data_IF_982429296270
#
_entry.id   IF_982429296270
#
_cell.length_a   1.000
_cell.length_b   1.000
_cell.length_c   1.000
_cell.angle_alpha   90.00
_cell.angle_beta   90.00
_cell.angle_gamma   90.00
#
_symmetry.space_group_name_H-M   'P 1'
#
loop_
_entity.id
_entity.type
_entity.pdbx_description
1 polymer ?
#
# COMPACT_ATOMS: atom_id res chain seq x y z
N UNK A 1 -13.73 -10.09 -3.10
CA UNK A 1 -14.03 -8.51 -2.31
C UNK A 1 -13.51 -7.23 -3.29
N UNK A 2 -14.71 -6.59 -3.54
CA UNK A 2 -13.96 -5.32 -3.87
C UNK A 2 -14.10 -4.09 -3.28
N UNK A 3 -13.92 -2.85 -3.61
CA UNK A 3 -14.10 -1.98 -2.61
C UNK A 3 -15.47 -1.54 -2.23
N UNK A 4 -16.35 -1.76 -2.71
CA UNK A 4 -17.66 -1.38 -2.36
C UNK A 4 -18.23 -2.60 -1.61
N UNK A 5 -17.95 -4.02 -1.51
CA UNK A 5 -18.03 -5.11 -0.42
C UNK A 5 -17.72 -4.60 0.99
N UNK A 6 -16.14 -4.17 0.37
CA UNK A 6 -15.47 -4.02 1.82
C UNK A 6 -15.71 -2.54 2.79
N UNK A 7 -16.12 -1.68 2.22
CA UNK A 7 -17.14 -0.63 2.82
C UNK A 7 -17.92 -0.82 3.28
N UNK A 8 -19.17 -1.72 3.06
CA UNK A 8 -20.38 -2.60 3.49
C UNK A 8 -20.33 -3.59 4.72
N UNK A 9 -18.98 -4.09 4.64
CA UNK A 9 -18.41 -4.95 5.50
C UNK A 9 -17.93 -4.20 7.17
N UNK A 10 -17.26 -3.23 5.95
CA UNK A 10 -16.99 -1.75 7.39
C UNK A 10 -17.60 -1.34 7.71
N UNK A 11 -18.83 -0.86 7.35
CA UNK A 11 -20.21 -0.34 8.05
C UNK A 11 -20.38 -1.10 8.80
N UNK A 12 -20.99 -2.08 8.45
CA UNK A 12 -21.37 -3.65 9.46
C UNK A 12 -20.40 -3.71 10.80
N UNK A 13 -19.37 -3.80 10.32
CA UNK A 13 -18.74 -4.09 11.73
C UNK A 13 -18.36 -3.09 12.61
N UNK A 14 -18.07 -1.76 12.30
CA UNK A 14 -18.23 -0.41 12.92
C UNK A 14 -19.39 0.24 13.38
N UNK A 15 -20.36 0.09 12.95
CA UNK A 15 -21.63 0.77 13.62
C UNK A 15 -21.96 2.48 12.96
N UNK A 16 -20.84 2.07 11.62
CA UNK A 16 -20.77 3.71 11.34
C UNK A 16 -21.44 3.76 9.63
N UNK A 17 -22.10 4.46 9.15
CA UNK A 17 -22.79 4.80 7.60
C UNK A 17 -21.51 4.47 6.86
N UNK A 18 -22.00 3.98 5.54
CA UNK A 18 -21.67 3.27 4.46
C UNK A 18 -20.43 4.75 3.84
N UNK A 19 -21.28 6.13 4.22
CA UNK A 19 -20.47 7.69 3.40
C UNK A 19 -19.44 7.43 4.73
N UNK A 20 -19.38 7.50 5.75
CA UNK A 20 -18.20 7.71 6.78
C UNK A 20 -17.05 6.25 6.76
N UNK A 21 -17.58 5.31 6.33
CA UNK A 21 -16.78 4.22 5.58
C UNK A 21 -15.79 4.81 4.54
N UNK A 22 -16.53 4.62 3.66
CA UNK A 22 -16.00 5.33 1.84
C UNK A 22 -14.75 6.73 2.76
N UNK A 23 -15.08 7.34 3.10
CA UNK A 23 -14.96 8.70 3.61
C UNK A 23 -13.55 7.92 4.52
N UNK A 24 -13.32 7.19 5.58
CA UNK A 24 -12.34 7.08 6.46
C UNK A 24 -11.20 6.09 5.28
N UNK A 25 -12.15 4.76 4.45
CA UNK A 25 -11.29 4.22 3.83
C UNK A 25 -10.04 5.39 2.62
N UNK A 26 -10.57 6.00 1.97
CA UNK A 26 -9.96 6.94 1.10
C UNK A 26 -8.91 7.78 2.03
N UNK A 27 -9.45 8.11 3.27
CA UNK A 27 -8.50 9.25 3.88
C UNK A 27 -7.25 8.26 4.25
N UNK A 28 -7.70 7.26 4.69
CA UNK A 28 -6.39 6.06 4.94
C UNK A 28 -5.58 5.89 3.57
N UNK A 29 -6.11 5.04 2.66
CA UNK A 29 -5.42 5.41 1.48
C UNK A 29 -4.22 6.78 1.03
N UNK A 30 -5.17 7.74 1.47
CA UNK A 30 -4.22 9.03 0.71
C UNK A 30 -2.91 9.02 1.65
N UNK A 31 -3.62 9.08 2.95
CA UNK A 31 -2.33 9.09 4.01
C UNK A 31 -1.57 8.26 4.35
N UNK A 32 -1.35 7.23 4.07
CA UNK A 32 -0.62 5.98 3.25
C UNK A 32 0.24 6.07 2.14
N UNK A 33 -0.01 6.95 1.44
CA UNK A 33 0.53 7.27 -0.35
C UNK A 33 1.52 8.11 0.46
N UNK A 34 0.76 9.54 0.90
CA UNK A 34 1.76 10.72 1.34
C UNK A 34 2.99 10.25 2.16
N UNK A 35 2.76 9.41 3.20
CA UNK A 35 3.62 9.22 4.63
C UNK A 35 4.89 8.27 3.87
N UNK A 36 4.59 7.34 2.75
CA UNK A 36 5.08 6.44 1.68
C UNK A 36 6.25 7.19 0.96
N UNK A 37 5.55 8.61 0.24
CA UNK A 37 5.76 9.33 -0.51
C UNK A 37 6.96 10.21 -0.23
N UNK A 38 6.87 10.54 1.66
CA UNK A 38 8.05 11.41 2.16
C UNK A 38 9.29 10.37 2.76
N UNK A 39 8.71 9.40 2.80
CA UNK A 39 10.07 8.27 2.74
C UNK A 39 9.73 7.99 4.70
N UNK A 40 8.40 8.15 4.82
CA UNK A 40 7.87 7.36 6.31
C UNK A 40 7.42 6.15 6.32
N UNK A 41 7.70 5.56 7.50
CA UNK A 41 6.53 4.34 7.42
C UNK A 41 5.31 3.96 8.01
N UNK A 42 4.48 3.08 7.65
CA UNK A 42 3.25 3.43 8.44
C UNK A 42 3.02 2.11 9.49
N UNK A 43 3.45 1.94 10.21
CA UNK A 43 3.00 0.80 11.55
C UNK A 43 2.02 1.11 11.77
N UNK A 44 0.95 -0.53 12.21
CA UNK A 44 -0.41 -0.67 12.50
C UNK A 44 0.07 -1.91 12.91
N UNK A 45 -0.12 -1.51 14.91
CA UNK A 45 0.52 -2.75 15.55
C UNK A 45 -0.70 -3.64 15.49
N UNK A 46 -0.14 -5.32 15.61
CA UNK A 46 -0.94 -6.02 15.08
C UNK A 46 -1.73 -6.32 14.19
N UNK A 47 -1.42 -5.46 12.96
CA UNK A 47 -2.19 -5.58 11.31
C UNK A 47 -0.75 -6.21 10.46
N UNK A 48 0.12 -4.76 10.25
CA UNK A 48 1.85 -4.91 9.53
C UNK A 48 2.06 -3.61 9.49
N UNK A 49 3.06 -3.22 8.74
CA UNK A 49 3.50 -2.13 8.20
C UNK A 49 3.62 -1.87 6.72
N UNK A 50 3.70 -0.54 6.41
CA UNK A 50 3.08 0.00 5.41
C UNK A 50 4.78 0.50 4.64
N UNK A 51 5.36 0.38 4.03
CA UNK A 51 6.70 1.17 3.91
C UNK A 51 7.13 1.53 2.10
N UNK A 52 7.63 2.70 1.72
CA UNK A 52 8.10 2.61 0.41
C UNK A 52 9.88 2.13 0.63
N UNK A 53 9.63 1.08 -0.76
CA UNK A 53 10.81 0.61 -0.94
C UNK A 53 11.84 1.40 -1.89
N UNK A 54 12.99 1.89 -2.34
CA UNK A 54 13.61 2.80 -3.01
C UNK A 54 13.93 1.52 -3.97
N UNK A 55 13.80 1.86 -5.34
CA UNK A 55 15.03 1.11 -6.28
C UNK A 55 15.77 2.26 -7.15
N UNK A 56 17.16 1.77 -6.86
CA UNK A 56 18.02 2.76 -7.61
C UNK A 56 18.14 3.13 -9.36
N UNK A 57 17.78 4.05 -9.31
CA UNK A 57 18.32 3.83 -10.52
C UNK A 57 19.33 3.12 -11.48
N UNK A 58 19.43 2.55 -12.46
CA UNK A 58 20.41 1.16 -13.20
C UNK A 58 20.09 1.21 -15.12
N UNK A 59 21.01 1.06 -15.50
CA UNK A 59 21.26 0.82 -17.07
C UNK A 59 20.79 -0.63 -17.16
N UNK A 60 20.05 -0.72 -18.07
CA UNK A 60 19.72 -1.84 -18.83
C UNK A 60 19.77 -1.71 -20.19
N UNK A 61 19.52 -3.05 -21.05
CA UNK A 61 20.37 -3.04 -22.17
C UNK A 61 18.51 -3.81 -22.93
N UNK A 62 18.69 -2.88 -24.01
CA UNK A 62 17.15 -3.30 -25.27
C UNK A 62 17.96 -4.72 -25.82
N UNK A 63 17.02 -5.53 -25.51
CA UNK A 63 17.40 -6.96 -26.28
C UNK A 63 17.35 -6.71 -27.91
N UNK A 64 16.31 -5.60 -28.31
CA UNK A 64 16.05 -5.59 -29.28
C UNK A 64 16.89 -5.07 -30.34
N UNK A 65 17.47 -3.63 -29.68
CA UNK A 65 17.71 -2.82 -30.95
C UNK A 65 19.28 -2.75 -29.67
N UNK A 66 19.52 -3.47 -28.95
CA UNK A 66 20.98 -3.37 -28.38
C UNK A 66 21.42 -1.95 -27.56
N UNK A 67 20.44 -1.11 -27.42
CA UNK A 67 20.67 0.09 -26.62
C UNK A 67 20.59 0.22 -25.34
N UNK A 68 21.59 0.91 -24.90
CA UNK A 68 21.71 1.38 -23.33
C UNK A 68 20.08 2.06 -22.95
N UNK A 69 19.63 1.55 -21.90
CA UNK A 69 18.18 2.48 -21.16
C UNK A 69 18.51 2.95 -20.14
N UNK A 70 18.62 3.79 -19.60
CA UNK A 70 18.46 3.98 -18.05
C UNK A 70 16.93 4.24 -18.15
N UNK A 71 17.35 3.07 -16.58
CA UNK A 71 15.69 2.82 -15.69
C UNK A 71 15.89 4.01 -15.00
N UNK A 72 15.10 5.05 -14.57
CA UNK A 72 15.30 5.64 -13.56
C UNK A 72 14.89 5.39 -12.07
N UNK A 73 15.18 5.62 -11.00
CA UNK A 73 15.01 5.03 -9.87
C UNK A 73 13.69 5.47 -9.13
N UNK A 74 12.96 4.41 -8.91
CA UNK A 74 11.74 4.66 -8.32
C UNK A 74 11.17 4.31 -6.71
N UNK A 75 9.85 4.53 -6.39
CA UNK A 75 9.71 3.60 -4.96
C UNK A 75 8.53 3.00 -5.31
N UNK A 76 8.71 1.54 -4.70
CA UNK A 76 7.33 0.83 -4.30
C UNK A 76 6.81 0.32 -3.17
N UNK A 77 5.37 0.75 -3.08
CA UNK A 77 5.10 0.31 -1.71
C UNK A 77 5.15 -0.88 -1.10
N UNK A 78 5.47 -1.30 -0.21
CA UNK A 78 5.47 -3.04 -0.03
C UNK A 78 4.47 -3.09 1.56
N UNK A 79 3.87 -3.93 2.05
CA UNK A 79 3.32 -3.81 2.95
C UNK A 79 3.67 -5.49 3.43
N UNK A 80 4.28 -5.60 4.95
CA UNK A 80 4.58 -6.49 5.69
C UNK A 80 3.71 -7.24 6.94
N UNK A 81 2.56 -7.97 7.12
CA UNK A 81 1.83 -8.48 7.34
C UNK A 81 2.40 -8.61 8.89
N UNK A 82 2.16 -8.10 10.02
CA UNK A 82 2.71 -8.51 11.13
C UNK A 82 1.77 -10.12 12.09
N UNK A 83 2.90 -10.69 12.85
CA UNK A 83 2.30 -12.06 13.29
C UNK A 83 1.13 -12.17 13.76
N UNK A 84 -0.15 -11.05 14.13
CA UNK A 84 -0.90 -11.21 14.48
C UNK A 84 -1.91 -11.28 13.76
N UNK A 85 -1.77 -10.26 12.54
CA UNK A 85 -2.08 -10.56 11.50
C UNK A 85 -2.66 -11.80 10.34
N UNK A 86 -0.71 -12.26 10.73
CA UNK A 86 -1.12 -13.54 9.56
C UNK A 86 -1.57 -14.67 11.20
N UNK A 87 -1.85 -14.69 12.10
CA UNK A 87 -2.21 -15.74 13.32
C UNK A 87 -3.94 -15.70 13.17
N UNK A 88 -4.67 -14.08 12.77
CA UNK A 88 -5.72 -14.51 12.45
C UNK A 88 -6.46 -14.70 11.35
N UNK A 89 -5.60 -15.00 10.40
CA UNK A 89 -6.26 -15.72 9.11
C UNK A 89 -5.56 -17.10 8.92
N UNK A 90 -5.11 -17.43 9.63
CA UNK A 90 -4.76 -18.80 9.75
C UNK A 90 -5.36 -20.01 9.51
#
# INVERSE_FOLDING_TARGET
MNKTELIAAMAETSGLSKKDCDAALAAFITTVETALKSGEKVQLIGFGSFEGKERAARTGRNPRTKETVEIPASKAPVFKAGQAFKDAIR
#
